data_IF_720701546461
#
_entry.id   IF_720701546461
#
_cell.length_a   1.000
_cell.length_b   1.000
_cell.length_c   1.000
_cell.angle_alpha   90.00
_cell.angle_beta   90.00
_cell.angle_gamma   90.00
#
_symmetry.space_group_name_H-M   'P 1'
#
loop_
_entity.id
_entity.type
_entity.pdbx_description
1 polymer ?
#
# COMPACT_ATOMS: atom_id res chain seq x y z
N UNK A 1 89.17 23.18 6.95
CA UNK A 1 88.56 22.16 6.90
C UNK A 1 89.04 21.73 5.60
N UNK A 2 90.00 20.17 5.84
CA UNK A 2 89.77 19.82 4.40
C UNK A 2 88.74 18.98 3.20
N UNK A 3 89.03 19.25 2.56
CA UNK A 3 87.87 19.34 1.25
C UNK A 3 87.60 17.38 1.35
N UNK A 4 88.44 17.36 1.68
CA UNK A 4 88.05 15.57 1.86
C UNK A 4 87.04 15.02 3.11
N UNK A 5 87.11 16.08 3.78
CA UNK A 5 86.44 15.96 4.87
C UNK A 5 85.00 16.21 4.62
N UNK A 6 85.10 17.39 3.96
CA UNK A 6 83.71 17.93 3.43
C UNK A 6 83.10 16.67 2.74
N UNK A 7 83.63 16.04 1.65
CA UNK A 7 83.22 15.22 1.10
C UNK A 7 82.59 13.65 1.65
N UNK A 8 82.96 13.52 2.65
CA UNK A 8 82.61 12.23 3.22
C UNK A 8 81.96 12.57 4.02
N UNK A 9 81.62 13.90 4.57
CA UNK A 9 79.91 14.19 5.52
C UNK A 9 79.12 14.33 4.24
N UNK A 10 79.01 14.67 3.27
CA UNK A 10 78.23 14.75 2.04
C UNK A 10 77.85 14.06 1.57
N UNK A 11 78.91 12.42 1.37
CA UNK A 11 78.67 11.05 1.19
C UNK A 11 77.66 10.27 2.55
N UNK A 12 78.11 10.46 3.70
CA UNK A 12 77.09 9.58 5.04
C UNK A 12 76.06 10.81 4.46
N UNK A 13 75.65 12.10 4.46
CA UNK A 13 74.60 12.58 4.51
C UNK A 13 73.47 12.02 3.50
N UNK A 14 74.31 11.95 2.37
CA UNK A 14 73.26 11.44 1.34
C UNK A 14 72.76 9.93 1.06
N UNK A 15 74.09 9.26 2.29
CA UNK A 15 73.47 7.48 2.31
C UNK A 15 72.80 7.73 3.64
N UNK A 16 72.45 8.39 4.43
CA UNK A 16 71.41 8.36 5.35
C UNK A 16 70.06 8.90 4.73
N UNK A 17 70.65 9.94 3.84
CA UNK A 17 68.88 10.45 3.63
C UNK A 17 68.27 9.25 2.45
N UNK A 18 69.24 8.86 1.82
CA UNK A 18 68.69 7.69 1.06
C UNK A 18 67.98 6.37 1.83
N UNK A 19 68.64 6.12 3.18
CA UNK A 19 68.22 4.92 3.71
C UNK A 19 67.09 5.89 4.74
N UNK A 20 66.56 6.73 4.93
CA UNK A 20 65.41 7.25 5.31
C UNK A 20 64.54 7.29 4.56
N UNK A 21 64.55 7.45 3.05
CA UNK A 21 63.87 7.76 1.59
C UNK A 21 63.06 6.17 1.99
N UNK A 22 64.22 4.99 1.99
CA UNK A 22 64.04 3.24 2.21
C UNK A 22 62.61 3.20 2.96
N UNK A 23 63.13 4.03 4.27
CA UNK A 23 62.22 3.50 5.06
C UNK A 23 60.42 3.84 5.53
N UNK A 24 60.65 5.54 4.83
CA UNK A 24 59.47 5.78 4.22
C UNK A 24 58.79 5.59 3.03
N UNK A 25 59.36 5.09 2.58
CA UNK A 25 58.88 3.84 0.59
C UNK A 25 58.25 2.63 1.54
N UNK A 26 58.99 2.20 2.53
CA UNK A 26 58.48 0.83 3.21
C UNK A 26 57.22 1.04 4.09
N UNK A 27 57.27 2.34 4.53
CA UNK A 27 56.22 2.85 5.78
C UNK A 27 54.89 2.93 4.71
N UNK A 28 54.87 3.65 3.49
CA UNK A 28 54.25 3.84 2.68
C UNK A 28 53.84 2.65 2.12
N UNK A 29 54.50 1.85 1.64
CA UNK A 29 54.04 0.15 1.00
C UNK A 29 53.02 -0.45 2.20
N UNK A 30 53.88 -0.53 3.91
CA UNK A 30 52.63 -0.77 4.46
C UNK A 30 51.36 -1.14 4.49
N UNK A 31 51.36 0.70 4.90
CA UNK A 31 50.11 1.30 4.98
C UNK A 31 48.93 0.94 3.46
N UNK A 32 49.79 1.15 2.62
CA UNK A 32 49.01 0.96 1.46
C UNK A 32 48.47 -0.16 1.42
N UNK A 33 49.11 -1.13 1.92
CA UNK A 33 49.01 -3.13 1.92
C UNK A 33 47.76 -2.95 2.82
N UNK A 34 47.86 -2.47 3.95
CA UNK A 34 46.94 -3.09 5.07
C UNK A 34 45.44 -1.79 4.58
N UNK A 35 45.78 -0.98 3.83
CA UNK A 35 44.65 -0.56 3.25
C UNK A 35 44.06 -1.36 2.67
N UNK A 36 44.52 -1.56 1.24
CA UNK A 36 44.06 -2.54 0.55
C UNK A 36 43.26 -3.78 0.50
N UNK A 37 44.19 -4.72 1.81
CA UNK A 37 43.80 -5.77 2.16
C UNK A 37 42.91 -5.91 3.44
N UNK A 38 42.72 -4.34 4.12
CA UNK A 38 41.92 -4.72 5.33
C UNK A 38 40.62 -4.22 5.48
N UNK A 39 41.49 -2.55 5.18
CA UNK A 39 40.23 -1.51 5.39
C UNK A 39 39.51 -1.42 4.53
N UNK A 40 39.37 -1.15 2.74
CA UNK A 40 39.03 -1.13 1.62
C UNK A 40 38.27 -2.80 2.07
N UNK A 41 38.31 -3.84 1.98
CA UNK A 41 37.33 -5.00 1.80
C UNK A 41 36.25 -4.39 3.40
N UNK A 42 36.75 -4.11 4.59
CA UNK A 42 35.89 -3.74 5.14
C UNK A 42 35.01 -2.88 5.28
N UNK A 43 34.95 -1.57 4.68
CA UNK A 43 34.49 -0.65 3.93
C UNK A 43 33.39 -1.31 2.80
N UNK A 44 34.18 -1.91 1.98
CA UNK A 44 33.11 -2.39 1.04
C UNK A 44 32.18 -3.77 1.52
N UNK A 45 32.37 -4.26 2.99
CA UNK A 45 31.55 -5.46 3.10
C UNK A 45 30.56 -4.51 4.05
N UNK A 46 30.57 -3.57 4.39
CA UNK A 46 29.63 -2.59 4.94
C UNK A 46 28.66 -2.20 3.99
N UNK A 47 29.65 -1.72 3.70
CA UNK A 47 28.27 -0.68 2.18
C UNK A 47 27.95 -2.12 1.60
N UNK A 48 28.13 -2.87 0.86
CA UNK A 48 27.20 -3.94 0.29
C UNK A 48 26.16 -4.80 1.26
N UNK A 49 26.23 -4.84 2.92
CA UNK A 49 25.36 -4.96 3.66
C UNK A 49 23.98 -4.15 3.98
N UNK A 50 25.10 -2.89 4.18
CA UNK A 50 23.83 -1.75 4.08
C UNK A 50 23.10 -1.76 2.87
N UNK A 51 23.70 -1.99 1.48
CA UNK A 51 22.88 -1.65 0.42
C UNK A 51 21.63 -3.01 0.32
N UNK A 52 22.40 -3.81 0.73
CA UNK A 52 20.93 -5.35 0.82
C UNK A 52 20.10 -4.71 1.87
N UNK A 53 20.45 -4.86 3.04
CA UNK A 53 19.49 -4.15 3.85
C UNK A 53 18.53 -2.96 3.63
N UNK A 54 18.85 -2.01 2.91
CA UNK A 54 17.47 -0.95 2.78
C UNK A 54 16.67 -1.81 1.24
N UNK A 55 17.53 -2.51 0.40
CA UNK A 55 16.88 -2.81 -0.27
C UNK A 55 15.64 -3.72 0.49
N UNK A 56 15.46 -4.73 1.36
CA UNK A 56 15.14 -5.44 1.78
C UNK A 56 13.88 -4.78 2.66
N UNK A 57 14.47 -3.48 3.32
CA UNK A 57 13.98 -2.71 4.56
C UNK A 57 12.63 -1.99 3.22
N UNK A 58 13.20 -1.54 2.17
CA UNK A 58 12.23 -1.06 1.28
C UNK A 58 11.39 -1.71 0.88
N UNK A 59 11.19 -3.02 0.25
CA UNK A 59 10.47 -4.17 0.01
C UNK A 59 9.55 -4.29 0.71
N UNK A 60 9.95 -4.69 2.44
CA UNK A 60 9.04 -4.84 3.17
C UNK A 60 8.02 -3.56 3.76
N UNK A 61 8.97 -2.41 3.85
CA UNK A 61 7.82 -1.00 4.42
C UNK A 61 7.00 -1.29 3.64
N UNK A 62 6.84 -1.46 1.83
CA UNK A 62 5.86 -1.37 0.93
C UNK A 62 5.22 -2.32 0.84
N UNK A 63 5.83 -3.08 1.09
CA UNK A 63 4.47 -4.25 1.36
C UNK A 63 3.76 -4.30 2.42
N UNK A 64 4.11 -3.86 4.13
CA UNK A 64 3.27 -3.95 4.98
C UNK A 64 2.30 -2.49 5.37
N UNK A 65 3.00 -1.67 4.68
CA UNK A 65 2.35 -0.43 4.57
C UNK A 65 0.92 -1.02 2.97
N UNK A 66 1.03 -1.49 2.12
CA UNK A 66 -0.44 -1.93 1.41
C UNK A 66 -0.75 -2.94 1.81
N UNK A 67 -0.44 -3.48 2.76
CA UNK A 67 -1.57 -4.31 3.34
C UNK A 67 -2.32 -3.45 4.40
N UNK A 68 -1.62 -2.83 5.35
CA UNK A 68 -2.02 -1.60 5.99
C UNK A 68 -2.92 -0.85 5.57
N UNK A 69 -2.90 0.06 4.36
CA UNK A 69 -4.30 0.39 3.53
C UNK A 69 -5.02 -0.15 2.84
N UNK A 70 -4.58 -1.85 2.43
CA UNK A 70 -6.06 -2.37 2.31
C UNK A 70 -7.18 -2.98 3.40
N UNK A 71 -6.12 -3.17 4.47
CA UNK A 71 -7.20 -3.90 5.89
C UNK A 71 -7.93 -2.76 6.18
N UNK A 72 -7.40 -1.00 6.20
CA UNK A 72 -8.22 -0.03 6.43
C UNK A 72 -9.52 0.37 5.59
N UNK A 73 -9.15 0.11 3.95
CA UNK A 73 -10.23 0.37 3.52
C UNK A 73 -11.55 -0.69 3.21
N UNK A 74 -11.17 -2.30 3.75
CA UNK A 74 -12.14 -3.55 4.01
C UNK A 74 -12.94 -3.28 5.34
N UNK A 75 -12.17 -1.94 5.92
CA UNK A 75 -12.77 -1.94 7.60
C UNK A 75 -13.62 -0.76 7.75
N UNK A 76 -13.62 -0.10 6.85
CA UNK A 76 -14.50 1.63 6.80
C UNK A 76 -16.14 1.14 7.16
N UNK A 77 -16.62 2.12 8.25
CA UNK A 77 -17.80 2.23 8.78
C UNK A 77 -18.77 2.56 7.80
N UNK A 78 -19.82 1.84 7.24
CA UNK A 78 -20.58 2.28 6.00
C UNK A 78 -21.78 3.28 6.67
N UNK A 79 -22.06 3.11 8.19
CA UNK A 79 -22.62 4.14 8.79
C UNK A 79 -22.40 5.60 8.76
N UNK A 80 -20.78 5.72 9.06
CA UNK A 80 -20.12 7.02 8.96
C UNK A 80 -20.65 8.14 8.12
N UNK A 81 -20.42 9.17 8.88
CA UNK A 81 -21.54 10.70 8.04
C UNK A 81 -19.85 10.90 6.99
N UNK A 82 -19.04 10.25 7.26
CA UNK A 82 -17.52 10.87 6.19
C UNK A 82 -17.26 9.63 5.43
N UNK A 83 -18.36 8.36 5.58
CA UNK A 83 -18.05 7.28 4.82
C UNK A 83 -17.06 7.31 3.07
N UNK A 84 -18.27 8.63 2.37
CA UNK A 84 -17.59 8.50 1.08
C UNK A 84 -16.28 9.21 0.79
N UNK A 85 -16.11 10.67 1.61
CA UNK A 85 -14.79 10.54 1.75
C UNK A 85 -13.87 9.89 2.65
N UNK A 86 -14.02 9.03 3.21
CA UNK A 86 -12.88 7.97 4.06
C UNK A 86 -12.89 6.76 2.86
N UNK A 87 -13.77 6.63 2.36
CA UNK A 87 -13.78 5.33 1.17
C UNK A 87 -12.07 6.11 0.15
N UNK A 88 -13.37 6.86 -0.54
CA UNK A 88 -12.32 7.72 -1.55
C UNK A 88 -10.43 7.86 -1.17
N UNK A 89 -10.52 8.18 0.20
CA UNK A 89 -8.87 8.62 0.29
C UNK A 89 -8.28 7.05 0.98
N UNK A 90 -9.15 6.46 1.85
CA UNK A 90 -8.97 4.85 1.67
C UNK A 90 -8.05 3.94 0.33
N UNK A 91 -8.98 4.53 -0.91
CA UNK A 91 -8.90 3.64 -2.00
C UNK A 91 -7.76 3.90 -2.23
N UNK A 92 -7.70 5.48 -2.10
CA UNK A 92 -6.27 6.01 -3.30
C UNK A 92 -5.27 6.07 -2.56
N UNK A 93 -4.82 5.77 -0.88
CA UNK A 93 -4.17 5.13 -0.84
C UNK A 93 -3.65 3.64 -0.85
N UNK A 94 -4.24 2.73 -1.15
CA UNK A 94 -4.12 1.38 -1.58
C UNK A 94 -3.60 1.25 -3.11
N UNK A 95 -4.31 2.30 -3.72
CA UNK A 95 -3.60 2.46 -5.14
C UNK A 95 -2.06 3.10 -5.40
N UNK A 96 -1.94 4.17 -4.28
CA UNK A 96 -0.54 4.77 -4.32
C UNK A 96 0.38 3.38 -3.79
N UNK A 97 -0.28 2.76 -2.91
CA UNK A 97 0.90 1.98 -2.26
C UNK A 97 1.19 0.72 -2.97
N UNK A 98 0.46 0.59 -4.18
CA UNK A 98 0.03 -0.83 -4.86
C UNK A 98 1.20 -0.24 -5.97
N UNK A 99 1.27 0.93 -6.15
CA UNK A 99 1.99 1.45 -7.71
C UNK A 99 3.15 1.71 -7.06
N UNK A 100 3.83 2.22 -5.85
CA UNK A 100 4.71 2.08 -5.02
C UNK A 100 5.03 0.72 -4.97
N UNK A 101 4.45 -0.55 -5.46
CA UNK A 101 5.19 -2.15 -5.78
C UNK A 101 5.68 -2.20 -6.51
N UNK A 102 5.27 -1.69 -7.85
CA UNK A 102 5.91 -1.42 -8.92
C UNK A 102 7.19 -1.54 -9.33
N UNK A 103 7.48 -0.31 -8.21
CA UNK A 103 9.23 0.47 -8.59
C UNK A 103 9.87 -0.64 -7.80
N UNK A 104 9.87 -1.98 -7.13
CA UNK A 104 10.33 -2.42 -6.96
C UNK A 104 10.90 -3.40 -7.73
N UNK A 105 12.55 -3.58 -7.21
CA UNK A 105 13.81 -3.46 -8.54
C UNK A 105 14.86 -4.71 -7.48
N UNK A 106 15.08 -5.62 -8.58
CA UNK A 106 16.46 -6.75 -7.98
C UNK A 106 17.43 -6.06 -8.21
N UNK A 107 18.09 -6.15 -6.97
CA UNK A 107 19.51 -5.25 -6.26
C UNK A 107 20.82 -6.12 -7.04
N UNK A 108 21.38 -4.91 -7.90
CA UNK A 108 22.99 -5.35 -8.24
C UNK A 108 23.93 -5.25 -7.17
N UNK A 109 24.21 -6.82 -6.80
CA UNK A 109 25.35 -6.48 -5.43
C UNK A 109 26.61 -6.71 -6.24
N UNK A 110 27.39 -5.93 -6.31
CA UNK A 110 28.82 -6.03 -6.34
C UNK A 110 29.66 -6.53 -4.96
N UNK A 111 29.94 -7.98 -5.02
CA UNK A 111 30.64 -8.21 -4.06
C UNK A 111 32.37 -7.95 -4.06
N UNK A 112 32.65 -7.53 -4.87
CA UNK A 112 34.44 -7.42 -4.98
C UNK A 112 34.94 -6.76 -3.91
N UNK A 113 36.23 -7.03 -3.95
CA UNK A 113 36.45 -6.81 -2.40
C UNK A 113 36.17 -6.62 -1.25
N UNK A 114 35.46 -7.93 -1.11
CA UNK A 114 34.96 -7.97 0.80
C UNK A 114 35.11 -9.02 0.98
N UNK A 115 35.25 -8.95 2.68
CA UNK A 115 35.37 -9.90 3.50
C UNK A 115 35.08 -11.04 2.48
N UNK A 116 35.67 -12.31 3.34
CA UNK A 116 34.77 -14.11 2.41
C UNK A 116 33.48 -14.39 3.35
N UNK A 117 33.60 -14.10 4.46
CA UNK A 117 32.21 -14.48 4.97
C UNK A 117 30.87 -13.46 4.29
N UNK A 118 30.98 -12.03 4.63
CA UNK A 118 30.08 -11.07 3.60
C UNK A 118 29.50 -11.60 1.90
N UNK A 119 31.30 -11.75 1.37
CA UNK A 119 31.14 -12.69 0.12
C UNK A 119 30.31 -13.94 0.02
N UNK A 120 30.11 -14.80 1.06
CA UNK A 120 29.96 -15.77 1.00
C UNK A 120 28.08 -15.62 1.71
N UNK A 121 27.80 -14.49 2.40
CA UNK A 121 26.56 -14.32 2.55
C UNK A 121 25.41 -13.93 1.06
N UNK A 122 26.34 -12.85 0.85
CA UNK A 122 25.79 -12.22 0.09
C UNK A 122 25.04 -12.81 -1.24
N UNK A 123 26.41 -13.72 -1.73
CA UNK A 123 26.04 -14.68 -2.83
C UNK A 123 25.18 -16.35 -2.50
N UNK A 124 25.35 -16.66 -1.43
CA UNK A 124 24.55 -17.95 -1.12
C UNK A 124 23.14 -17.81 -0.67
N UNK A 125 23.09 -16.12 0.00
CA UNK A 125 22.02 -16.40 0.92
C UNK A 125 21.01 -14.78 0.16
N UNK A 126 21.48 -13.81 0.04
CA UNK A 126 20.77 -12.44 -0.53
C UNK A 126 20.52 -12.80 -1.82
N UNK A 127 21.51 -12.92 -2.77
CA UNK A 127 21.13 -12.81 -4.26
C UNK A 127 19.96 -14.33 -4.77
N UNK A 128 20.35 -14.82 -3.45
CA UNK A 128 19.21 -16.07 -3.94
C UNK A 128 17.12 -15.77 -3.07
N UNK A 129 17.55 -15.67 -2.12
CA UNK A 129 16.63 -14.98 -1.50
C UNK A 129 15.58 -14.18 -1.97
N UNK A 130 16.19 -12.68 -2.09
CA UNK A 130 15.45 -11.53 -2.15
C UNK A 130 15.11 -11.19 -3.22
N UNK A 131 15.41 -12.12 -4.84
CA UNK A 131 14.70 -11.84 -5.83
C UNK A 131 13.37 -12.81 -5.92
N UNK A 132 13.51 -13.54 -5.34
CA UNK A 132 12.18 -14.88 -4.85
C UNK A 132 11.23 -14.04 -4.00
N UNK A 133 11.79 -13.44 -2.78
CA UNK A 133 10.54 -12.70 -2.41
C UNK A 133 10.06 -11.20 -3.30
N UNK A 134 10.90 -10.45 -3.81
CA UNK A 134 10.24 -9.66 -4.64
C UNK A 134 9.38 -10.38 -5.82
N UNK A 135 9.76 -11.19 -6.23
CA UNK A 135 8.67 -12.04 -7.47
C UNK A 135 7.47 -12.61 -6.56
N UNK A 136 7.45 -13.12 -5.80
CA UNK A 136 6.44 -13.20 -4.93
C UNK A 136 5.83 -11.99 -4.41
N UNK A 137 6.19 -10.96 -4.23
CA UNK A 137 5.37 -9.73 -3.21
C UNK A 137 4.92 -9.07 -4.84
N UNK A 138 5.08 -9.44 -5.86
CA UNK A 138 4.69 -8.57 -7.05
C UNK A 138 3.43 -9.74 -7.44
N UNK A 139 3.75 -10.59 -7.35
CA UNK A 139 2.67 -11.82 -8.10
C UNK A 139 1.47 -11.64 -6.54
N UNK A 140 1.40 -11.56 -5.27
CA UNK A 140 0.45 -11.68 -4.48
C UNK A 140 0.00 -10.09 -4.88
N UNK A 141 0.68 -9.04 -4.86
CA UNK A 141 -0.18 -7.63 -5.34
C UNK A 141 -1.13 -7.48 -6.56
N UNK A 142 -0.31 -8.32 -7.59
CA UNK A 142 -1.08 -8.40 -8.48
C UNK A 142 -2.93 -9.21 -8.56
N UNK A 143 -2.21 -9.97 -7.74
CA UNK A 143 -3.82 -10.68 -7.59
C UNK A 143 -4.45 -9.91 -6.80
N UNK A 144 -4.05 -8.92 -5.23
CA UNK A 144 -5.00 -7.92 -4.80
C UNK A 144 -5.23 -6.92 -5.62
N UNK A 145 -4.83 -6.46 -6.59
CA UNK A 145 -5.56 -5.53 -7.86
C UNK A 145 -6.35 -6.06 -8.54
N UNK A 146 -6.58 -7.30 -8.99
CA UNK A 146 -8.16 -7.77 -9.33
C UNK A 146 -9.19 -7.86 -8.26
N UNK A 147 -9.07 -7.37 -6.89
CA UNK A 147 -9.86 -7.55 -5.93
C UNK A 147 -9.97 -6.14 -5.93
N UNK A 148 -9.53 -5.00 -5.77
CA UNK A 148 -9.67 -3.60 -6.39
C UNK A 148 -10.41 -3.48 -7.38
N UNK A 149 -9.65 -3.89 -8.10
CA UNK A 149 -10.39 -3.58 -10.05
C UNK A 149 -12.22 -3.73 -9.48
N UNK A 150 -12.31 -5.03 -9.10
CA UNK A 150 -13.78 -5.54 -8.76
C UNK A 150 -14.17 -4.38 -7.93
N UNK A 151 -13.72 -4.46 -6.76
CA UNK A 151 -14.06 -2.91 -5.79
C UNK A 151 -14.79 -1.39 -6.32
N UNK A 152 -13.70 -1.32 -7.40
CA UNK A 152 -13.92 -0.35 -8.09
C UNK A 152 -15.06 -0.27 -9.18
N UNK A 153 -15.41 -1.28 -9.74
CA UNK A 153 -16.24 -1.37 -10.49
C UNK A 153 -17.49 -1.71 -9.64
N UNK A 154 -17.81 -2.26 -9.00
CA UNK A 154 -19.10 -1.90 -7.61
C UNK A 154 -18.78 -0.64 -7.63
N UNK A 155 -18.02 0.29 -7.19
CA UNK A 155 -18.08 1.49 -6.47
C UNK A 155 -19.13 2.31 -8.13
N UNK A 156 -18.45 1.91 -9.32
CA UNK A 156 -19.06 3.10 -10.56
C UNK A 156 -20.73 2.48 -10.38
N UNK A 157 -21.18 1.26 -9.86
CA UNK A 157 -22.95 1.33 -9.96
C UNK A 157 -23.44 1.52 -8.68
N UNK A 158 -22.43 1.85 -7.59
CA UNK A 158 -22.95 1.77 -6.40
C UNK A 158 -23.00 3.40 -6.12
N UNK A 159 -21.84 4.27 -6.50
CA UNK A 159 -21.74 5.18 -6.10
C UNK A 159 -22.75 6.44 -5.73
N UNK A 160 -24.21 6.21 -6.57
CA UNK A 160 -24.96 6.86 -6.51
C UNK A 160 -25.70 6.76 -5.19
N UNK A 161 -25.89 5.72 -4.48
CA UNK A 161 -26.28 5.51 -3.63
C UNK A 161 -26.44 5.91 -1.92
N UNK A 162 -24.29 6.16 -2.14
CA UNK A 162 -23.75 6.91 -0.85
C UNK A 162 -23.86 8.91 -1.41
N UNK A 163 -24.14 9.07 -2.73
CA UNK A 163 -24.36 10.54 -2.95
C UNK A 163 -25.79 10.92 -2.33
N UNK A 164 -26.54 10.16 -2.87
CA UNK A 164 -28.35 10.46 -2.60
C UNK A 164 -28.11 10.43 -0.72
N UNK A 165 -29.21 11.93 -0.48
CA UNK A 165 -29.31 12.07 0.29
C UNK A 165 -31.25 12.80 0.34
N UNK A 166 -31.79 11.58 0.97
CA UNK A 166 -33.06 11.79 0.94
C UNK A 166 -34.09 13.18 1.71
N UNK A 167 -32.89 13.29 2.53
CA UNK A 167 -33.03 14.34 3.60
C UNK A 167 -33.20 15.51 3.30
N UNK A 168 -32.40 15.63 1.86
CA UNK A 168 -32.42 17.30 1.17
C UNK A 168 -33.59 17.14 0.05
N UNK A 169 -33.17 16.31 -0.28
CA UNK A 169 -34.03 15.59 -1.43
C UNK A 169 -36.06 16.05 -1.34
N UNK A 170 -36.25 15.48 -0.42
CA UNK A 170 -37.68 14.84 -0.09
C UNK A 170 -38.44 15.39 1.45
N UNK A 171 -37.52 16.11 2.32
CA UNK A 171 -38.30 17.03 3.33
C UNK A 171 -38.59 18.15 2.92
N UNK A 172 -39.81 18.98 2.94
CA UNK A 172 -39.99 20.32 2.78
C UNK A 172 -40.81 21.14 3.73
N UNK A 173 -41.02 21.94 4.56
CA UNK A 173 -41.32 23.00 5.00
C UNK A 173 -42.64 23.39 5.18
N UNK A 174 -43.13 23.23 3.55
CA UNK A 174 -44.95 23.30 2.55
C UNK A 174 -44.92 22.29 2.00
N UNK A 175 -45.12 20.77 2.26
CA UNK A 175 -45.40 20.04 1.59
C UNK A 175 -46.99 19.80 0.53
N UNK A 176 -47.51 21.29 1.05
CA UNK A 176 -49.04 21.26 0.24
C UNK A 176 -48.42 22.06 -1.31
N UNK A 177 -47.77 23.04 -0.80
CA UNK A 177 -46.71 24.13 -1.60
C UNK A 177 -46.01 23.12 -2.66
N UNK A 178 -45.40 22.22 -2.05
CA UNK A 178 -44.19 21.72 -2.57
C UNK A 178 -44.68 19.99 -3.66
N UNK A 179 -45.48 19.87 -3.83
CA UNK A 179 -46.31 18.45 -3.55
C UNK A 179 -45.21 17.91 -4.97
N UNK A 180 -46.06 18.48 -6.03
CA UNK A 180 -45.48 18.22 -7.52
C UNK A 180 -43.98 18.06 -7.43
N UNK A 181 -43.27 18.78 -6.75
CA UNK A 181 -41.73 18.49 -6.96
C UNK A 181 -41.48 17.56 -6.23
N UNK A 182 -42.38 17.48 -5.19
CA UNK A 182 -41.71 16.31 -4.48
C UNK A 182 -42.18 14.99 -5.24
N UNK A 183 -42.83 15.08 -5.84
CA UNK A 183 -43.76 13.54 -6.65
C UNK A 183 -42.67 13.20 -7.30
N UNK A 184 -42.37 14.58 -8.42
CA UNK A 184 -41.15 14.28 -9.51
C UNK A 184 -39.88 13.64 -8.89
N UNK A 185 -39.42 14.21 -7.78
CA UNK A 185 -38.35 14.20 -6.93
C UNK A 185 -38.30 12.33 -6.28
N UNK A 186 -38.98 11.93 -5.71
CA UNK A 186 -39.81 10.81 -5.28
C UNK A 186 -39.80 9.39 -6.49
N UNK A 187 -40.20 9.96 -7.63
CA UNK A 187 -40.29 9.20 -9.00
C UNK A 187 -38.93 8.96 -9.61
N UNK A 188 -37.88 10.32 -9.45
CA UNK A 188 -36.65 10.26 -10.11
C UNK A 188 -35.67 9.21 -9.19
N UNK A 189 -35.75 9.01 -7.90
CA UNK A 189 -35.32 8.91 -7.18
C UNK A 189 -35.48 6.91 -7.37
N UNK A 190 -37.01 6.36 -7.31
CA UNK A 190 -37.10 5.25 -7.84
C UNK A 190 -36.37 4.78 -8.86
N UNK A 191 -36.54 5.59 -9.82
CA UNK A 191 -35.94 5.34 -11.64
C UNK A 191 -34.36 5.03 -11.29
N UNK A 192 -33.80 5.86 -10.57
CA UNK A 192 -31.92 6.18 -10.01
C UNK A 192 -31.66 4.58 -9.26
N UNK A 193 -32.71 4.37 -8.36
CA UNK A 193 -32.56 3.04 -7.55
C UNK A 193 -32.63 1.66 -8.58
N UNK A 194 -34.02 2.04 -9.49
CA UNK A 194 -34.13 1.08 -10.28
C UNK A 194 -32.75 0.62 -11.48
N UNK A 195 -32.10 1.85 -12.01
CA UNK A 195 -31.18 1.76 -12.62
C UNK A 195 -30.15 0.67 -12.23
N UNK A 196 -30.02 1.25 -10.76
CA UNK A 196 -29.15 0.42 -9.93
C UNK A 196 -29.07 -0.91 -10.34
N UNK A 197 -30.07 -1.26 -9.71
CA UNK A 197 -30.82 -2.80 -9.37
C UNK A 197 -30.35 -3.44 -10.59
N UNK A 198 -30.88 -3.11 -11.86
CA UNK A 198 -30.85 -3.71 -13.07
C UNK A 198 -29.53 -3.74 -13.59
N UNK A 199 -28.45 -3.08 -13.15
CA UNK A 199 -26.83 -3.46 -13.32
C UNK A 199 -26.59 -4.01 -12.01
N UNK A 200 -26.84 -4.85 -11.17
CA UNK A 200 -26.61 -5.73 -10.48
C UNK A 200 -26.89 -7.20 -10.83
N UNK A 201 -25.84 -8.03 -10.58
CA UNK A 201 -26.09 -9.19 -10.96
C UNK A 201 -26.64 -10.45 -9.40
N UNK A 202 -28.35 -10.81 -9.75
CA UNK A 202 -28.58 -11.05 -9.21
C UNK A 202 -28.62 -12.49 -8.78
N UNK A 203 -27.95 -13.33 -9.57
CA UNK A 203 -27.41 -14.65 -8.76
C UNK A 203 -26.87 -14.84 -8.06
N UNK A 204 -26.50 -13.91 -7.34
CA UNK A 204 -25.20 -13.84 -6.37
C UNK A 204 -26.20 -13.36 -5.52
N UNK A 205 -26.00 -14.57 -3.77
CA UNK A 205 -26.66 -14.11 -2.72
C UNK A 205 -26.48 -12.61 -2.24
N UNK A 206 -25.32 -12.10 -1.98
CA UNK A 206 -24.47 -10.67 -1.48
C UNK A 206 -25.50 -9.98 -2.25
N UNK A 207 -25.28 -9.93 -3.75
CA UNK A 207 -26.24 -9.19 -4.65
C UNK A 207 -27.48 -8.80 -4.51
N UNK A 208 -27.97 -10.22 -3.80
CA UNK A 208 -29.69 -10.41 -3.87
C UNK A 208 -30.16 -9.29 -3.00
N UNK A 209 -29.41 -9.77 -1.71
CA UNK A 209 -29.53 -9.27 -0.92
C UNK A 209 -29.84 -7.39 -1.07
N UNK A 210 -29.21 -6.71 -1.45
CA UNK A 210 -29.03 -5.20 -1.99
C UNK A 210 -30.01 -5.06 -2.57
N UNK A 211 -30.13 -5.59 -3.98
CA UNK A 211 -31.25 -5.73 -4.88
C UNK A 211 -32.84 -5.77 -3.63
N UNK A 212 -33.16 -6.32 -3.20
CA UNK A 212 -34.47 -6.36 -2.12
C UNK A 212 -34.30 -5.20 -1.11
N UNK A 213 -33.33 -4.68 -0.70
CA UNK A 213 -33.87 -3.43 0.03
C UNK A 213 -33.90 -1.94 -0.88
N UNK A 214 -33.21 -2.44 -2.53
CA UNK A 214 -33.37 -1.42 -3.72
C UNK A 214 -34.92 -1.22 -3.81
N UNK A 215 -35.30 -2.46 -3.80
CA UNK A 215 -37.10 -2.91 -4.47
C UNK A 215 -37.50 -2.37 -3.52
N UNK A 216 -37.64 -2.53 -2.46
CA UNK A 216 -38.32 -1.83 -1.02
C UNK A 216 -38.64 -0.33 -1.22
N UNK A 217 -37.00 0.15 -1.12
CA UNK A 217 -36.94 1.21 -1.08
C UNK A 217 -38.04 2.23 -2.36
N UNK A 218 -37.67 1.53 -3.72
CA UNK A 218 -38.29 2.07 -4.65
C UNK A 218 -39.78 1.86 -4.55
N UNK A 219 -40.56 0.86 -3.75
CA UNK A 219 -41.99 0.45 -3.91
C UNK A 219 -42.50 1.69 -2.45
N UNK A 220 -41.92 2.21 -1.40
CA UNK A 220 -41.93 3.32 -0.70
C UNK A 220 -41.72 4.55 -1.55
N UNK A 221 -41.13 4.73 -2.25
CA UNK A 221 -40.86 5.91 -3.24
C UNK A 221 -42.02 6.10 -4.41
N UNK A 222 -42.57 4.90 -4.48
CA UNK A 222 -43.87 5.31 -5.61
C UNK A 222 -45.31 5.40 -4.95
N UNK A 223 -45.32 4.99 -3.53
CA UNK A 223 -45.92 5.31 -2.73
C UNK A 223 -46.26 6.53 -2.33
N UNK A 224 -45.07 7.44 -1.97
CA UNK A 224 -44.98 8.48 -1.52
C UNK A 224 -45.38 9.27 -3.11
N UNK A 225 -45.29 9.23 -3.90
CA UNK A 225 -45.26 9.84 -5.36
C UNK A 225 -46.93 9.53 -5.43
N UNK A 226 -47.77 8.19 -5.34
CA UNK A 226 -49.05 8.37 -5.12
C UNK A 226 -49.27 9.09 -4.47
N UNK A 227 -49.20 9.21 -3.04
CA UNK A 227 -50.33 9.93 -1.89
C UNK A 227 -49.77 11.55 -2.28
N UNK A 228 -49.17 11.74 -2.56
CA UNK A 228 -49.19 13.32 -3.20
C UNK A 228 -49.54 13.87 -4.11
N UNK A 229 -49.91 13.12 -5.08
CA UNK A 229 -50.22 13.04 -6.62
C UNK A 229 -51.91 13.33 -5.96
N UNK A 230 -52.29 12.30 -5.41
CA UNK A 230 -54.04 12.62 -4.58
C UNK A 230 -54.38 13.14 -3.27
N UNK A 231 -53.27 14.08 -3.01
CA UNK A 231 -53.27 15.07 -2.23
C UNK A 231 -53.43 14.46 -1.17
N UNK A 232 -53.30 13.39 -0.50
CA UNK A 232 -52.89 12.73 0.75
C UNK A 232 -51.56 13.44 1.85
N UNK A 233 -51.28 14.33 1.91
CA UNK A 233 -50.28 15.16 2.41
C UNK A 233 -49.79 14.31 3.76
N UNK A 234 -50.61 14.02 4.78
CA UNK A 234 -50.48 13.88 6.01
C UNK A 234 -49.54 12.15 5.88
N UNK A 235 -50.45 11.43 4.97
CA UNK A 235 -49.72 10.14 4.46
C UNK A 235 -48.47 10.16 3.83
N UNK A 236 -48.22 10.77 3.02
CA UNK A 236 -46.88 11.10 2.08
C UNK A 236 -45.63 11.65 3.30
N UNK A 237 -45.97 12.58 3.84
CA UNK A 237 -45.12 12.63 5.01
C UNK A 237 -44.82 11.69 6.11
N UNK A 238 -45.61 10.77 6.41
CA UNK A 238 -45.39 9.84 7.15
C UNK A 238 -44.47 8.34 6.47
N UNK A 239 -44.79 8.79 5.32
CA UNK A 239 -43.72 7.75 4.35
C UNK A 239 -42.89 8.22 3.78
N UNK A 240 -42.83 9.56 3.40
CA UNK A 240 -41.01 10.23 3.52
C UNK A 240 -40.35 9.92 4.43
N UNK A 241 -40.92 10.44 5.79
CA UNK A 241 -40.10 9.73 6.79
C UNK A 241 -39.64 8.26 7.25
N UNK A 242 -40.55 7.53 7.38
CA UNK A 242 -40.29 6.18 6.99
C UNK A 242 -39.26 5.75 6.22
N UNK A 243 -39.17 6.44 4.76
CA UNK A 243 -38.02 6.38 3.88
C UNK A 243 -36.92 6.97 4.07
N UNK A 244 -36.95 8.14 4.75
CA UNK A 244 -35.50 9.07 4.74
C UNK A 244 -34.69 7.90 6.25
N UNK A 245 -35.69 7.26 6.90
CA UNK A 245 -34.84 6.36 8.19
C UNK A 245 -34.21 4.50 7.92
N UNK A 246 -35.03 4.50 6.62
CA UNK A 246 -34.95 3.00 6.32
C UNK A 246 -33.62 3.16 4.88
N UNK A 247 -33.77 4.25 4.52
CA UNK A 247 -32.46 4.45 3.17
C UNK A 247 -31.13 4.16 3.88
N UNK A 248 -30.72 4.42 5.04
CA UNK A 248 -29.62 4.02 5.68
C UNK A 248 -29.24 2.65 5.46
N UNK A 249 -29.95 1.60 5.48
CA UNK A 249 -29.87 0.08 5.63
C UNK A 249 -29.78 -0.10 3.59
N UNK A 250 -30.29 0.65 3.30
CA UNK A 250 -29.94 0.59 1.57
C UNK A 250 -27.80 0.71 1.51
N UNK A 251 -27.75 2.14 1.92
CA UNK A 251 -26.60 2.26 2.08
C UNK A 251 -25.36 1.77 2.97
N UNK A 252 -25.71 0.85 3.86
CA UNK A 252 -25.09 -0.60 4.66
C UNK A 252 -24.97 -1.48 3.51
N UNK A 253 -26.05 -1.85 3.00
CA UNK A 253 -25.99 -3.02 2.14
C UNK A 253 -24.90 -2.84 0.78
N UNK A 254 -25.06 -1.57 0.35
CA UNK A 254 -24.39 -1.59 -0.52
C UNK A 254 -22.62 -1.71 -0.30
N UNK A 255 -22.70 -1.27 0.81
CA UNK A 255 -21.22 -1.04 1.60
C UNK A 255 -20.95 -2.31 1.64
N UNK A 256 -21.65 -3.36 2.37
CA UNK A 256 -21.30 -4.57 2.66
C UNK A 256 -20.99 -4.99 1.20
N UNK A 257 -21.31 -5.18 0.43
CA UNK A 257 -21.51 -5.80 -0.85
C UNK A 257 -19.99 -5.38 -1.82
N UNK A 258 -19.94 -3.59 -1.76
CA UNK A 258 -18.41 -3.60 -1.79
C UNK A 258 -17.51 -3.80 -1.26
N UNK A 259 -17.05 -3.86 -0.09
CA UNK A 259 -16.39 -4.23 0.80
C UNK A 259 -16.22 -6.18 1.03
N UNK A 260 -17.23 -6.89 0.70
CA UNK A 260 -16.57 -8.45 0.10
C UNK A 260 -16.31 -8.95 -0.36
N UNK A 261 -15.93 -8.19 -1.60
CA UNK A 261 -14.36 -7.94 -2.81
C UNK A 261 -13.55 -7.94 -1.95
N UNK A 262 -13.24 -7.29 -0.74
CA UNK A 262 -11.82 -6.80 -0.04
C UNK A 262 -11.96 -8.05 1.44
N UNK A 263 -12.97 -8.64 1.58
CA UNK A 263 -13.43 -9.76 2.62
C UNK A 263 -13.29 -10.78 2.48
N UNK A 264 -13.39 -10.90 0.84
CA UNK A 264 -13.29 -12.41 0.53
C UNK A 264 -12.60 -13.64 0.99
N UNK A 265 -12.84 -14.81 0.45
CA UNK A 265 -12.18 -16.32 1.20
C UNK A 265 -10.56 -15.58 0.24
N UNK A 266 -10.40 -15.35 -0.82
CA UNK A 266 -8.96 -15.01 -1.54
C UNK A 266 -8.62 -14.30 -0.82
N UNK A 267 -9.11 -12.82 -0.63
CA UNK A 267 -8.60 -11.47 0.23
C UNK A 267 -7.96 -11.91 1.42
N UNK A 268 -8.09 -13.35 2.23
CA UNK A 268 -8.21 -13.29 3.53
C UNK A 268 -6.84 -14.22 3.02
N UNK A 269 -6.73 -15.28 2.18
CA UNK A 269 -5.26 -15.62 1.70
C UNK A 269 -4.18 -14.78 1.33
N UNK A 270 -4.58 -13.76 0.59
CA UNK A 270 -3.52 -12.57 0.04
C UNK A 270 -3.31 -12.06 1.54
N UNK A 271 -3.89 -11.50 1.96
CA UNK A 271 -3.51 -10.91 3.67
C UNK A 271 -2.36 -11.99 4.37
N UNK A 272 -2.90 -13.44 4.72
CA UNK A 272 -1.77 -14.32 5.06
C UNK A 272 -0.67 -14.14 4.25
N UNK A 273 -0.39 -14.54 2.80
CA UNK A 273 0.40 -14.58 1.69
C UNK A 273 1.43 -13.35 2.69
N UNK A 274 0.95 -12.24 2.43
CA UNK A 274 1.69 -11.13 2.66
C UNK A 274 1.91 -11.24 4.00
N UNK A 275 1.42 -11.27 5.07
CA UNK A 275 1.95 -11.61 6.70
C UNK A 275 2.87 -12.82 6.37
N UNK A 276 2.90 -13.43 5.90
CA UNK A 276 4.15 -14.75 5.33
C UNK A 276 5.55 -14.42 4.84
N UNK A 277 5.27 -13.37 4.10
CA UNK A 277 6.17 -12.64 3.15
C UNK A 277 6.76 -11.54 4.00
N UNK A 278 6.34 -10.70 4.49
CA UNK A 278 6.77 -9.44 5.65
C UNK A 278 7.64 -10.43 7.01
N UNK A 279 6.95 -11.90 7.45
CA UNK A 279 8.03 -12.85 7.85
C UNK A 279 9.51 -12.62 7.54
N UNK A 280 9.59 -13.15 5.80
CA UNK A 280 10.44 -14.05 5.60
C UNK A 280 11.21 -12.72 5.55
N UNK A 281 10.63 -11.55 5.05
CA UNK A 281 11.90 -10.61 4.92
C UNK A 281 12.65 -9.68 6.18
N UNK A 282 11.71 -9.84 7.44
CA UNK A 282 11.92 -9.49 8.66
C UNK A 282 13.00 -11.20 9.17
N UNK A 283 13.18 -11.74 8.75
CA UNK A 283 14.44 -13.06 8.76
C UNK A 283 15.60 -12.49 7.91
N UNK A 284 15.49 -12.22 6.53
CA UNK A 284 16.39 -11.83 5.89
C UNK A 284 17.43 -10.52 6.46
N UNK A 285 16.42 -9.67 6.82
CA UNK A 285 16.88 -8.27 7.23
C UNK A 285 17.86 -8.73 8.37
N UNK A 286 17.09 -9.56 9.50
CA UNK A 286 18.03 -10.12 10.50
C UNK A 286 19.13 -10.71 10.40
N UNK A 287 19.24 -11.55 9.53
CA UNK A 287 20.80 -12.09 9.07
C UNK A 287 21.63 -10.91 8.17
N UNK A 288 21.20 -9.91 7.45
CA UNK A 288 21.92 -8.83 7.22
C UNK A 288 22.89 -8.42 8.66
N UNK A 289 21.78 -7.75 9.54
CA UNK A 289 22.37 -7.36 10.85
C UNK A 289 23.57 -7.88 11.62
N UNK A 290 22.98 -9.54 11.37
CA UNK A 290 24.30 -10.20 11.90
C UNK A 290 25.32 -10.26 11.40
N UNK A 291 25.12 -10.05 10.04
CA UNK A 291 26.83 -9.95 9.28
C UNK A 291 27.61 -8.74 9.60
N UNK A 292 26.14 -7.78 9.69
CA UNK A 292 26.90 -6.44 9.94
C UNK A 292 27.68 -6.27 11.65
N UNK A 293 26.56 -7.20 12.93
CA UNK A 293 27.65 -7.05 13.89
C UNK A 293 28.76 -7.78 14.04
N UNK A 294 29.36 -8.98 13.15
CA UNK A 294 29.98 -9.68 12.79
C UNK A 294 31.45 -9.33 12.18
N UNK A 295 30.94 -8.14 11.39
CA UNK A 295 31.65 -7.03 10.50
C UNK A 295 33.18 -6.11 11.77
N UNK A 296 32.70 -6.47 13.10
CA UNK A 296 33.59 -5.45 14.14
C UNK A 296 33.88 -4.65 13.49
N UNK A 297 33.42 -3.59 12.96
CA UNK A 297 33.45 -1.80 13.08
C UNK A 297 33.41 -1.36 14.78
#
# INVERSE_FOLDING_TARGET
MSTKALKYLKKESRFIFAILLKIVAFFIFITGLYYLVYLLPLINSAKVLSSAKNAAQEAYFILSANRVSFTQLAKLDPVSPLYTDQKDSAFARVVETQEKSASLKEVKINTFLTRRNTKSFINNEFIKTYPELIKSTKAILEKQKQNLDEYKSLDGILGNIYLYNPETDLKSDDFSADREKLAERAAAAAEGLGKISDNLDSSQLATSKLIGKINYSITLLNAISVSLNKNQIDSAQKQISAFIKDYSEVKKEAAYLQTSTLTSNESVKILLTQTQLLQKYEELIAKIEEEQRNLKI
#
